data_IF_768313036937
#
_entry.id   IF_768313036937
#
_cell.length_a   1.000
_cell.length_b   1.000
_cell.length_c   1.000
_cell.angle_alpha   90.00
_cell.angle_beta   90.00
_cell.angle_gamma   90.00
#
_symmetry.space_group_name_H-M   'P 1'
#
loop_
_entity.id
_entity.type
_entity.pdbx_description
1 polymer ?
#
# COMPACT_ATOMS: atom_id res chain seq x y z
N UNK A 1 69.92 31.53 17.22
CA UNK A 1 68.64 32.02 17.54
C UNK A 1 67.53 31.78 16.67
N UNK A 2 66.96 31.34 16.04
CA UNK A 2 65.57 31.72 15.67
C UNK A 2 64.69 30.36 15.90
N UNK A 3 63.67 30.61 16.90
CA UNK A 3 63.06 29.48 16.76
C UNK A 3 61.58 29.72 15.54
N UNK A 4 61.25 28.48 15.06
CA UNK A 4 60.74 29.09 14.11
C UNK A 4 58.99 28.11 14.62
N UNK A 5 58.03 28.87 15.06
CA UNK A 5 56.89 28.33 15.47
C UNK A 5 55.69 27.06 14.45
N UNK A 6 55.90 26.38 14.93
CA UNK A 6 54.79 25.47 14.02
C UNK A 6 53.46 25.82 14.41
N UNK A 7 52.76 26.76 13.79
CA UNK A 7 51.28 26.57 14.10
C UNK A 7 50.17 24.91 13.54
N UNK A 8 49.67 24.72 14.71
CA UNK A 8 48.91 23.40 14.22
C UNK A 8 47.40 23.90 13.97
N UNK A 9 46.88 24.02 12.80
CA UNK A 9 46.17 24.17 12.44
C UNK A 9 44.86 23.46 12.68
N UNK A 10 44.14 23.61 13.28
CA UNK A 10 42.91 22.81 13.92
C UNK A 10 41.78 22.69 12.78
N UNK A 11 41.52 21.68 11.44
CA UNK A 11 40.54 21.90 10.92
C UNK A 11 39.35 21.46 11.51
N UNK A 12 38.71 22.12 12.22
CA UNK A 12 37.39 21.92 12.41
C UNK A 12 36.29 21.15 11.22
N UNK A 13 36.14 20.05 10.95
CA UNK A 13 35.29 19.50 10.44
C UNK A 13 33.92 20.25 10.60
N UNK A 14 33.39 20.78 9.93
CA UNK A 14 31.49 20.94 10.09
C UNK A 14 31.12 19.60 10.01
N UNK A 15 30.15 19.15 10.63
CA UNK A 15 29.83 18.19 10.51
C UNK A 15 28.48 18.33 9.72
N UNK A 16 28.43 17.20 8.67
CA UNK A 16 27.71 17.07 7.50
C UNK A 16 26.41 16.63 7.79
N UNK A 17 25.34 17.73 7.72
CA UNK A 17 24.07 17.10 8.20
C UNK A 17 23.94 16.41 7.49
N UNK A 18 23.32 15.17 8.23
CA UNK A 18 22.28 13.66 7.84
C UNK A 18 21.44 14.74 6.90
N UNK A 19 21.49 13.95 5.53
CA UNK A 19 20.29 15.03 4.53
C UNK A 19 19.52 14.05 5.05
N UNK A 20 18.03 14.84 5.36
CA UNK A 20 17.21 13.74 5.30
C UNK A 20 16.46 13.10 4.18
N UNK A 21 15.93 11.91 4.23
CA UNK A 21 15.47 11.31 3.04
C UNK A 21 14.56 11.91 2.05
N UNK A 22 15.26 11.73 0.93
CA UNK A 22 13.95 12.56 0.02
C UNK A 22 12.70 12.16 -0.44
N UNK A 23 12.12 12.45 -0.21
CA UNK A 23 10.24 12.07 -0.07
C UNK A 23 10.12 11.26 -1.34
N UNK A 24 9.52 10.18 -1.53
CA UNK A 24 9.34 9.25 -2.42
C UNK A 24 8.17 10.20 -3.12
N UNK A 25 8.79 10.48 -4.57
CA UNK A 25 7.79 10.98 -5.79
C UNK A 25 5.79 10.34 -5.51
N UNK A 26 6.10 8.86 -5.55
CA UNK A 26 5.11 8.45 -6.37
C UNK A 26 4.32 8.11 -4.69
N UNK A 27 4.29 8.59 -3.66
CA UNK A 27 3.96 8.89 -2.01
C UNK A 27 3.18 10.46 -2.13
N UNK A 28 4.17 11.40 -2.88
CA UNK A 28 3.43 12.66 -3.06
C UNK A 28 1.61 13.18 -3.48
N UNK A 29 1.73 13.79 -2.56
CA UNK A 29 0.34 14.45 -3.49
C UNK A 29 -0.16 14.87 -4.68
N UNK A 30 -0.79 14.14 -4.97
CA UNK A 30 -1.63 14.69 -6.79
C UNK A 30 -2.92 14.82 -6.69
N UNK A 31 -3.06 14.97 -8.12
CA UNK A 31 -4.64 15.17 -7.72
C UNK A 31 -5.09 14.06 -9.07
N UNK A 32 -6.35 13.29 -8.66
CA UNK A 32 -6.67 11.69 -9.54
C UNK A 32 -7.45 12.69 -10.68
N UNK A 33 -7.55 11.98 -11.88
CA UNK A 33 -7.97 12.46 -12.79
C UNK A 33 -9.40 12.42 -13.07
N UNK A 34 -10.41 11.66 -11.59
CA UNK A 34 -11.36 11.96 -11.71
C UNK A 34 -12.02 11.94 -10.28
N UNK A 35 -12.79 12.31 -9.79
CA UNK A 35 -13.40 12.76 -8.72
C UNK A 35 -14.14 11.12 -8.33
N UNK A 36 -13.88 10.68 -6.85
CA UNK A 36 -13.99 9.69 -6.86
C UNK A 36 -15.69 9.64 -5.76
N UNK A 37 -16.41 8.24 -6.58
CA UNK A 37 -18.08 8.36 -5.30
C UNK A 37 -17.38 7.87 -3.96
N UNK A 38 -16.25 7.08 -3.50
CA UNK A 38 -15.87 6.98 -2.63
C UNK A 38 -14.86 6.96 -2.42
N UNK A 39 -14.13 7.69 -0.92
CA UNK A 39 -13.35 7.42 -0.38
C UNK A 39 -12.73 6.53 0.84
N UNK A 40 -11.50 5.61 0.59
CA UNK A 40 -11.11 4.87 1.80
C UNK A 40 -9.59 5.29 1.67
N UNK A 41 -8.84 4.90 3.11
CA UNK A 41 -7.61 5.66 3.73
C UNK A 41 -7.02 4.47 5.12
N UNK A 42 -5.75 5.07 5.53
CA UNK A 42 -5.42 5.11 6.74
C UNK A 42 -5.09 6.32 7.09
N UNK A 43 -5.12 7.02 8.26
CA UNK A 43 -4.54 8.02 9.32
C UNK A 43 -3.57 7.76 10.07
N UNK A 44 -2.54 8.59 10.88
CA UNK A 44 -1.80 8.92 11.20
C UNK A 44 -2.08 9.79 12.20
N UNK A 45 -2.88 10.05 13.78
CA UNK A 45 -3.66 10.77 14.06
C UNK A 45 -2.95 11.86 15.35
N UNK A 46 -2.02 12.78 15.02
CA UNK A 46 -1.10 13.52 16.42
C UNK A 46 -1.84 14.35 17.09
N UNK A 47 -2.51 14.20 18.47
CA UNK A 47 -3.38 14.82 19.04
C UNK A 47 -2.03 15.98 20.11
N UNK A 48 -2.95 16.95 20.37
CA UNK A 48 -2.09 17.40 21.65
C UNK A 48 -3.10 17.96 22.91
N UNK A 49 -2.40 18.25 24.06
CA UNK A 49 -3.28 18.59 25.40
C UNK A 49 -4.62 19.96 25.09
N UNK A 50 -5.69 19.86 24.74
CA UNK A 50 -6.28 20.89 24.15
C UNK A 50 -7.31 20.56 23.04
N UNK A 51 -6.98 19.76 22.25
CA UNK A 51 -7.42 19.91 21.13
C UNK A 51 -9.09 19.62 21.36
N UNK A 52 -9.65 20.18 20.65
CA UNK A 52 -11.62 20.18 20.63
C UNK A 52 -11.42 18.77 21.02
N UNK A 53 -11.46 17.49 20.26
CA UNK A 53 -11.63 16.18 20.35
C UNK A 53 -10.65 15.28 20.48
N UNK A 54 -9.51 15.70 20.90
CA UNK A 54 -8.42 15.00 21.55
C UNK A 54 -8.11 14.06 21.52
N UNK A 55 -7.47 12.97 21.54
CA UNK A 55 -7.59 11.28 22.45
C UNK A 55 -6.57 11.78 23.74
N UNK A 56 -7.48 10.80 24.70
CA UNK A 56 -7.06 11.31 26.18
C UNK A 56 -5.40 10.83 26.58
N UNK A 57 -4.82 10.30 25.50
CA UNK A 57 -3.20 10.12 25.68
C UNK A 57 -2.04 11.51 25.20
N UNK A 58 -3.12 12.47 24.47
CA UNK A 58 -2.50 13.37 23.80
C UNK A 58 -1.98 14.65 25.26
N UNK A 59 -0.73 14.09 25.80
CA UNK A 59 -0.65 15.29 26.89
C UNK A 59 0.67 15.98 26.45
N UNK A 60 0.93 16.23 25.22
CA UNK A 60 2.45 17.51 24.67
C UNK A 60 1.38 18.71 23.88
N UNK A 61 2.28 19.92 23.45
CA UNK A 61 1.58 20.95 23.10
C UNK A 61 1.54 20.82 21.61
N UNK A 62 0.83 21.43 21.35
CA UNK A 62 0.56 22.19 19.89
C UNK A 62 1.44 22.07 19.00
N UNK A 63 2.78 22.61 18.94
CA UNK A 63 4.37 22.51 18.53
C UNK A 63 4.75 20.96 18.56
N UNK A 64 4.54 20.46 19.76
CA UNK A 64 5.21 19.51 19.65
C UNK A 64 4.50 18.03 18.72
N UNK A 65 3.43 18.16 18.73
CA UNK A 65 2.70 17.49 18.25
C UNK A 65 2.82 17.59 16.80
N UNK A 66 2.70 19.01 16.21
CA UNK A 66 3.06 19.57 14.84
C UNK A 66 4.29 18.99 14.53
N UNK A 67 5.65 18.66 15.37
CA UNK A 67 6.48 18.31 14.96
C UNK A 67 6.89 17.03 15.33
N UNK A 68 5.92 16.15 15.62
CA UNK A 68 5.68 15.05 15.90
C UNK A 68 4.95 14.15 14.25
N UNK A 69 3.85 14.82 13.93
CA UNK A 69 3.36 14.93 12.80
C UNK A 69 4.64 14.95 11.32
N UNK A 70 5.26 16.09 11.69
CA UNK A 70 6.30 16.16 10.56
C UNK A 70 7.36 15.16 10.59
N UNK A 71 7.41 14.25 11.64
CA UNK A 71 8.91 13.41 11.86
C UNK A 71 7.66 11.90 10.86
N UNK A 72 6.31 12.21 11.45
CA UNK A 72 5.13 10.68 11.13
C UNK A 72 5.27 10.97 9.69
N UNK A 73 5.10 12.22 8.93
CA UNK A 73 4.90 12.71 7.09
C UNK A 73 6.48 11.53 6.70
N UNK A 74 7.30 12.89 7.34
CA UNK A 74 8.63 12.13 6.60
C UNK A 74 8.82 10.36 6.70
N UNK A 75 8.37 9.55 7.59
CA UNK A 75 8.99 8.58 7.65
C UNK A 75 7.47 8.19 6.41
N UNK A 76 6.43 8.29 6.68
CA UNK A 76 5.66 8.00 5.50
C UNK A 76 5.49 7.93 4.24
N UNK A 77 6.07 9.03 3.75
CA UNK A 77 6.68 9.59 2.50
C UNK A 77 7.97 8.76 2.04
N UNK A 78 8.83 8.40 3.23
CA UNK A 78 9.89 7.86 3.12
C UNK A 78 9.63 6.44 1.78
N UNK A 79 10.98 6.35 0.76
CA UNK A 79 10.83 5.28 0.14
C UNK A 79 10.70 4.08 0.78
N UNK A 80 10.50 3.03 0.52
CA UNK A 80 10.33 1.61 1.01
C UNK A 80 9.57 1.73 2.44
N UNK A 81 9.36 2.43 2.93
CA UNK A 81 8.22 2.61 4.12
C UNK A 81 7.22 2.05 4.06
N UNK A 82 6.62 1.24 5.20
CA UNK A 82 4.95 0.95 5.10
C UNK A 82 4.30 1.83 5.93
N UNK A 83 2.90 2.55 5.38
CA UNK A 83 2.23 3.55 6.14
C UNK A 83 2.13 2.72 7.25
N UNK A 84 1.75 1.19 7.64
CA UNK A 84 1.13 0.49 8.94
C UNK A 84 2.32 1.16 10.12
N UNK A 85 3.37 0.66 9.41
CA UNK A 85 4.07 1.05 10.49
C UNK A 85 4.01 2.24 10.55
N UNK A 86 4.41 3.56 10.07
CA UNK A 86 3.95 4.84 10.68
C UNK A 86 2.91 4.87 11.35
N UNK A 87 1.88 4.53 11.08
CA UNK A 87 0.68 4.27 12.01
C UNK A 87 1.08 4.25 13.07
N UNK A 88 1.30 2.76 13.56
CA UNK A 88 1.54 1.95 15.06
C UNK A 88 2.56 2.85 15.83
N UNK A 89 3.69 3.43 14.75
CA UNK A 89 4.94 4.33 15.56
C UNK A 89 4.53 5.55 16.27
N UNK A 90 3.53 6.22 15.19
CA UNK A 90 3.46 7.24 15.35
C UNK A 90 1.85 7.97 15.88
N UNK A 91 0.78 7.23 15.68
CA UNK A 91 -0.46 7.59 16.00
C UNK A 91 -1.07 7.49 17.69
N UNK A 92 -1.73 8.03 17.94
CA UNK A 92 -1.53 7.94 19.42
C UNK A 92 -3.66 7.53 19.10
N UNK A 93 -4.04 7.20 18.40
CA UNK A 93 -5.01 6.82 18.04
C UNK A 93 -5.36 5.13 19.28
N UNK A 94 -6.08 5.09 20.42
CA UNK A 94 -5.92 4.22 20.99
C UNK A 94 -5.84 2.51 20.09
N UNK A 95 -6.85 2.38 19.25
CA UNK A 95 -6.53 1.01 18.51
C UNK A 95 -5.09 0.61 17.64
N UNK A 96 -4.39 2.04 17.51
CA UNK A 96 -3.41 1.82 16.83
C UNK A 96 -3.23 1.30 15.62
N UNK A 97 -5.01 1.50 14.70
CA UNK A 97 -4.94 0.97 13.30
C UNK A 97 -4.89 1.67 12.32
N UNK A 98 -5.33 3.06 12.71
CA UNK A 98 -5.60 4.24 11.70
C UNK A 98 -6.23 3.93 10.19
N UNK A 99 -7.22 2.86 10.33
CA UNK A 99 -8.11 2.40 9.49
C UNK A 99 -9.40 3.40 9.23
N UNK A 100 -9.42 4.36 7.74
CA UNK A 100 -10.40 5.06 7.50
C UNK A 100 -11.82 3.57 6.89
N UNK A 101 -12.82 3.42 6.68
CA UNK A 101 -13.40 2.63 5.85
C UNK A 101 -13.92 3.21 5.01
N UNK A 102 -14.35 2.75 4.49
CA UNK A 102 -15.37 2.61 2.95
C UNK A 102 -16.71 4.29 3.03
N UNK A 103 -16.16 5.26 3.29
CA UNK A 103 -17.34 6.51 3.19
C UNK A 103 -17.54 6.94 1.78
N UNK A 104 -18.60 6.76 1.34
CA UNK A 104 -18.92 7.46 0.19
C UNK A 104 -18.99 9.15 0.32
N UNK A 105 -18.57 10.02 -0.72
CA UNK A 105 -18.01 11.23 -0.75
C UNK A 105 -19.48 11.80 0.01
N UNK A 106 -19.52 13.01 0.76
CA UNK A 106 -20.22 13.94 1.67
C UNK A 106 -20.86 13.03 2.61
N UNK A 107 -20.40 12.15 2.91
CA UNK A 107 -20.91 11.11 4.09
C UNK A 107 -19.62 11.06 5.32
N UNK A 108 -18.41 11.41 5.16
CA UNK A 108 -17.10 11.83 6.33
C UNK A 108 -18.03 12.43 7.70
N UNK A 109 -17.81 12.50 8.46
CA UNK A 109 -17.90 13.44 9.41
C UNK A 109 -16.61 14.20 10.07
N UNK A 110 -15.37 14.02 8.76
CA UNK A 110 -14.15 14.62 9.03
C UNK A 110 -13.80 15.22 7.87
N UNK A 111 -14.63 16.49 7.44
CA UNK A 111 -14.65 17.30 5.92
C UNK A 111 -13.06 17.24 5.29
N UNK A 112 -12.29 17.49 6.22
CA UNK A 112 -10.56 17.91 5.58
C UNK A 112 -10.26 16.42 5.39
N UNK A 113 -10.80 15.32 6.00
CA UNK A 113 -10.18 14.15 5.50
C UNK A 113 -10.88 13.17 4.32
N UNK A 114 -11.90 13.82 4.35
CA UNK A 114 -12.59 13.41 2.90
C UNK A 114 -11.64 14.35 2.29
N UNK A 115 -11.92 15.41 1.73
CA UNK A 115 -11.23 16.01 1.03
C UNK A 115 -10.10 16.03 0.41
N UNK A 116 -8.86 15.26 1.43
CA UNK A 116 -7.72 15.09 1.23
C UNK A 116 -7.90 13.73 0.46
N UNK A 117 -8.27 12.70 0.88
CA UNK A 117 -8.60 11.30 0.33
C UNK A 117 -9.40 11.62 -0.92
N UNK A 118 -10.24 12.26 -1.32
CA UNK A 118 -11.07 12.22 -2.65
C UNK A 118 -9.94 13.11 -3.54
N UNK A 119 -9.36 14.16 -2.62
CA UNK A 119 -8.06 14.95 -3.89
C UNK A 119 -6.50 14.20 -3.68
N UNK A 120 -6.75 13.03 -3.54
CA UNK A 120 -4.99 12.65 -4.01
C UNK A 120 -5.39 10.89 -4.53
N UNK A 121 -4.45 10.38 -5.68
CA UNK A 121 -4.46 9.17 -6.15
C UNK A 121 -4.53 7.92 -5.28
N UNK A 122 -4.56 6.88 -5.54
CA UNK A 122 -4.02 5.68 -4.92
C UNK A 122 -3.00 5.31 -4.59
N UNK A 123 -3.00 5.30 -3.26
CA UNK A 123 -1.67 4.41 -2.63
C UNK A 123 -1.13 6.12 -1.84
N UNK A 124 -1.30 7.38 -2.47
CA UNK A 124 -0.65 8.92 -1.88
C UNK A 124 -1.02 8.61 -0.76
N UNK A 125 0.28 9.64 -0.13
CA UNK A 125 0.02 10.19 1.55
C UNK A 125 0.21 11.75 1.26
N UNK A 126 -1.23 12.20 2.21
CA UNK A 126 -1.71 13.56 2.50
C UNK A 126 0.13 14.30 2.57
N UNK A 127 -0.39 16.03 2.81
CA UNK A 127 0.50 16.91 3.46
C UNK A 127 -0.72 17.10 4.67
N UNK A 128 -0.08 17.34 6.15
CA UNK A 128 -0.41 18.01 7.70
C UNK A 128 -1.76 18.31 7.47
N UNK A 129 -2.39 17.81 7.69
CA UNK A 129 -3.70 19.19 8.03
C UNK A 129 -4.44 18.86 8.91
N UNK A 130 -4.84 20.05 9.65
CA UNK A 130 -5.31 19.93 10.87
C UNK A 130 -7.00 19.75 11.31
N UNK A 131 -7.61 19.03 12.24
CA UNK A 131 -8.27 18.51 12.59
C UNK A 131 -8.77 18.78 14.26
N UNK A 132 -10.55 18.63 14.30
CA UNK A 132 -10.46 18.70 15.81
C UNK A 132 -9.78 17.64 16.76
N UNK A 133 -9.70 16.48 15.55
CA UNK A 133 -8.78 15.24 16.71
C UNK A 133 -7.18 15.65 16.98
N UNK A 134 -6.59 16.34 16.10
CA UNK A 134 -5.44 16.45 15.41
C UNK A 134 -4.67 17.14 14.60
N UNK A 135 -3.73 16.58 14.71
CA UNK A 135 -2.67 17.31 12.81
C UNK A 135 -2.99 15.76 12.66
N UNK A 136 -3.82 15.19 11.12
CA UNK A 136 -3.42 14.05 10.52
C UNK A 136 -2.57 13.98 9.31
N UNK A 137 -2.12 12.85 8.96
CA UNK A 137 -1.59 12.84 7.63
C UNK A 137 -2.41 11.26 7.33
N UNK A 138 -2.88 11.25 6.12
CA UNK A 138 -3.90 10.22 5.42
C UNK A 138 -3.28 9.72 4.25
N UNK A 139 -3.42 8.44 4.11
CA UNK A 139 -3.13 7.90 2.50
C UNK A 139 -4.14 6.99 2.09
N UNK A 140 -4.41 7.25 0.70
CA UNK A 140 -5.51 6.55 0.10
C UNK A 140 -5.40 5.54 -0.02
N UNK A 141 -6.26 4.22 0.40
CA UNK A 141 -6.43 3.16 0.20
C UNK A 141 -7.04 2.62 -1.16
N UNK A 142 -6.17 1.53 -1.58
CA UNK A 142 -6.60 0.94 -3.17
C UNK A 142 -7.25 -0.46 -3.09
N UNK A 143 -6.62 -1.43 -2.00
CA UNK A 143 -7.21 -2.40 -1.18
C UNK A 143 -8.47 -2.86 -0.87
N UNK A 144 -9.60 -3.55 -1.42
CA UNK A 144 -10.50 -3.46 -0.84
C UNK A 144 -11.16 -5.23 -0.98
N UNK A 145 -11.52 -5.54 -0.04
CA UNK A 145 -12.02 -7.10 0.44
C UNK A 145 -13.01 -7.49 0.85
N UNK A 146 -13.83 -8.36 -0.05
CA UNK A 146 -15.29 -8.83 0.43
C UNK A 146 -15.01 -9.95 0.89
N UNK A 147 -15.92 -10.56 2.24
CA UNK A 147 -15.10 -11.59 2.30
C UNK A 147 -16.56 -12.04 3.54
N UNK A 148 -17.24 -13.80 3.29
CA UNK A 148 -17.91 -14.16 4.31
C UNK A 148 -16.99 -14.91 5.54
N UNK A 149 -17.77 -14.74 6.89
CA UNK A 149 -16.95 -15.57 7.83
C UNK A 149 -17.77 -16.45 8.84
N UNK A 150 -17.01 -17.37 9.25
CA UNK A 150 -18.15 -18.69 10.64
C UNK A 150 -16.74 -18.26 11.64
N UNK A 151 -17.46 -17.23 12.61
CA UNK A 151 -16.86 -16.89 13.94
C UNK A 151 -17.32 -18.03 14.93
N UNK A 152 -16.46 -18.67 15.38
CA UNK A 152 -16.74 -19.51 16.49
C UNK A 152 -15.85 -18.83 17.84
N UNK A 153 -16.36 -18.23 18.58
CA UNK A 153 -16.09 -17.83 19.88
C UNK A 153 -15.72 -18.79 21.04
N UNK A 154 -14.74 -18.35 22.26
CA UNK A 154 -14.98 -18.97 22.97
C UNK A 154 -15.35 -18.28 24.42
N UNK A 155 -15.37 -18.79 25.83
CA UNK A 155 -15.86 -18.25 26.70
C UNK A 155 -14.18 -17.32 27.36
N UNK A 156 -14.13 -15.78 26.85
CA UNK A 156 -13.38 -14.84 27.29
C UNK A 156 -12.61 -13.98 26.27
N UNK A 157 -13.06 -14.65 24.82
CA UNK A 157 -12.97 -13.78 23.73
C UNK A 157 -13.06 -12.60 23.73
N UNK A 158 -12.97 -11.35 23.12
CA UNK A 158 -13.85 -10.31 22.94
C UNK A 158 -15.20 -10.64 22.17
N UNK A 159 -16.07 -9.80 22.65
CA UNK A 159 -17.14 -9.63 22.42
C UNK A 159 -18.13 -10.95 22.41
N UNK A 160 -17.81 -12.13 22.69
CA UNK A 160 -18.21 -12.94 22.75
C UNK A 160 -19.60 -12.87 23.95
N UNK A 161 -20.60 -13.54 23.15
CA UNK A 161 -22.02 -13.34 23.65
C UNK A 161 -21.97 -14.21 24.98
N UNK A 162 -22.57 -13.77 26.10
CA UNK A 162 -23.20 -14.52 27.47
C UNK A 162 -23.35 -15.57 27.20
N UNK A 163 -23.85 -16.64 26.05
CA UNK A 163 -24.15 -17.85 25.96
C UNK A 163 -23.13 -18.93 25.80
N UNK A 164 -21.81 -18.31 25.38
CA UNK A 164 -20.86 -18.87 24.84
C UNK A 164 -19.74 -18.93 26.08
N UNK A 165 -20.46 -20.35 26.39
CA UNK A 165 -19.59 -21.04 27.59
C UNK A 165 -18.30 -22.36 27.23
N UNK A 166 -17.64 -22.46 26.04
CA UNK A 166 -17.03 -23.32 25.50
C UNK A 166 -15.36 -22.66 25.70
N UNK A 167 -14.86 -24.29 26.28
CA UNK A 167 -13.01 -23.44 26.29
C UNK A 167 -12.42 -22.82 24.50
N UNK A 168 -11.44 -22.88 25.21
CA UNK A 168 -10.50 -22.11 23.79
C UNK A 168 -10.39 -23.48 22.68
N UNK A 169 -9.99 -24.74 23.95
CA UNK A 169 -9.66 -25.72 22.79
C UNK A 169 -10.71 -26.50 21.91
N UNK A 170 -12.47 -26.42 22.84
CA UNK A 170 -13.53 -26.85 22.03
C UNK A 170 -14.15 -25.81 20.75
N UNK A 171 -14.04 -24.76 20.96
CA UNK A 171 -14.13 -23.61 19.79
C UNK A 171 -13.31 -24.15 18.94
N UNK A 172 -11.41 -24.22 18.84
CA UNK A 172 -10.58 -24.85 17.67
C UNK A 172 -11.55 -26.02 17.51
N UNK A 173 -11.47 -27.20 17.79
CA UNK A 173 -12.39 -27.96 17.30
C UNK A 173 -13.24 -28.22 16.48
N UNK A 174 -14.01 -27.39 17.26
CA UNK A 174 -15.13 -27.05 16.60
C UNK A 174 -15.25 -25.62 15.14
N UNK A 175 -14.25 -25.12 14.85
CA UNK A 175 -13.44 -24.11 14.17
C UNK A 175 -13.33 -25.17 12.92
N UNK A 176 -12.43 -26.24 13.29
CA UNK A 176 -11.58 -27.18 11.97
C UNK A 176 -13.07 -28.32 11.73
N UNK A 177 -14.06 -28.30 12.69
CA UNK A 177 -14.76 -29.21 11.79
C UNK A 177 -15.79 -28.50 11.07
N UNK A 178 -15.99 -27.13 11.34
CA UNK A 178 -16.94 -26.30 10.52
C UNK A 178 -15.42 -26.14 9.10
N UNK A 179 -14.37 -25.66 9.37
CA UNK A 179 -13.60 -25.51 8.06
C UNK A 179 -13.88 -27.05 7.04
N UNK A 180 -13.04 -27.80 7.75
CA UNK A 180 -13.49 -29.74 6.77
C UNK A 180 -15.29 -30.00 6.17
N UNK A 181 -16.26 -29.69 6.75
CA UNK A 181 -17.03 -29.02 6.59
C UNK A 181 -17.63 -28.60 4.78
N UNK A 182 -17.21 -27.17 5.07
CA UNK A 182 -17.19 -26.10 3.85
C UNK A 182 -15.81 -26.65 2.52
N UNK A 183 -14.91 -27.35 3.46
CA UNK A 183 -13.85 -27.35 2.31
C UNK A 183 -13.85 -29.08 1.50
N UNK A 184 -14.42 -29.86 2.41
CA UNK A 184 -14.14 -31.42 2.07
C UNK A 184 -15.19 -31.95 1.95
N UNK A 185 -16.28 -31.50 2.38
CA UNK A 185 -17.24 -32.16 2.40
C UNK A 185 -18.26 -31.15 1.15
N UNK A 186 -17.75 -29.92 0.97
CA UNK A 186 -18.43 -28.88 -0.21
C UNK A 186 -19.83 -28.52 0.24
N UNK A 187 -20.04 -28.51 1.68
CA UNK A 187 -21.42 -27.79 2.48
C UNK A 187 -21.25 -26.46 1.83
N UNK A 188 -22.61 -26.00 1.95
CA UNK A 188 -22.58 -24.25 1.04
C UNK A 188 -22.39 -23.45 2.54
N UNK A 189 -21.42 -22.31 2.23
CA UNK A 189 -20.79 -21.78 2.93
C UNK A 189 -21.60 -20.97 4.05
N UNK A 190 -22.73 -20.10 3.17
CA UNK A 190 -23.83 -19.57 4.03
C UNK A 190 -25.10 -19.88 4.88
N UNK A 191 -24.95 -21.34 4.31
CA UNK A 191 -26.09 -22.28 5.54
C UNK A 191 -24.91 -22.75 6.35
N UNK A 192 -23.69 -23.40 6.97
CA UNK A 192 -23.14 -23.66 7.40
C UNK A 192 -22.67 -21.59 8.39
N UNK A 193 -22.32 -20.74 7.76
CA UNK A 193 -22.21 -19.69 8.71
C UNK A 193 -23.75 -19.64 9.80
N UNK A 194 -24.93 -19.77 8.95
CA UNK A 194 -26.13 -19.20 9.71
C UNK A 194 -26.15 -20.34 11.13
N UNK A 195 -26.08 -21.67 10.65
CA UNK A 195 -25.98 -22.55 11.48
C UNK A 195 -25.09 -22.16 12.88
N UNK A 196 -23.75 -22.08 12.61
CA UNK A 196 -22.50 -22.46 13.43
C UNK A 196 -22.13 -21.22 14.16
N UNK A 197 -22.18 -19.91 13.07
CA UNK A 197 -21.43 -18.84 13.67
C UNK A 197 -21.49 -18.08 14.73
N UNK A 198 -21.42 -18.01 15.76
CA UNK A 198 -21.74 -16.78 16.64
C UNK A 198 -21.48 -15.24 16.50
N UNK A 199 -21.28 -14.95 15.46
CA UNK A 199 -21.00 -13.55 14.90
C UNK A 199 -22.53 -13.12 14.38
N UNK A 200 -23.03 -11.78 14.64
CA UNK A 200 -24.49 -11.66 13.79
C UNK A 200 -24.54 -11.69 12.31
N UNK A 201 -23.53 -11.75 11.72
CA UNK A 201 -23.56 -11.44 10.41
C UNK A 201 -24.27 -13.20 9.86
N UNK A 202 -24.09 -14.20 10.70
CA UNK A 202 -24.58 -15.31 10.48
C UNK A 202 -26.16 -15.31 9.82
N UNK A 203 -27.07 -14.25 10.20
CA UNK A 203 -28.13 -13.98 9.68
C UNK A 203 -27.95 -13.52 7.71
N UNK A 204 -26.90 -13.07 7.43
CA UNK A 204 -26.41 -13.00 6.15
C UNK A 204 -25.63 -14.08 5.27
N UNK A 205 -25.47 -15.04 6.10
CA UNK A 205 -24.47 -16.46 5.69
C UNK A 205 -22.89 -15.88 5.77
N UNK A 206 -22.80 -15.26 7.26
CA UNK A 206 -21.56 -14.90 7.18
C UNK A 206 -20.81 -13.63 6.89
N UNK A 207 -22.06 -12.89 5.82
CA UNK A 207 -21.23 -11.93 4.75
C UNK A 207 -20.97 -10.76 5.98
N UNK A 208 -19.61 -10.44 5.64
CA UNK A 208 -19.28 -8.56 6.10
C UNK A 208 -19.27 -7.51 5.30
N UNK A 209 -19.94 -8.30 3.96
CA UNK A 209 -19.28 -7.12 2.78
C UNK A 209 -18.11 -6.36 2.51
N UNK A 210 -17.79 -5.17 1.86
CA UNK A 210 -16.61 -4.95 1.51
C UNK A 210 -15.91 -4.05 2.44
N UNK A 211 -14.62 -4.45 2.58
CA UNK A 211 -13.38 -3.50 3.85
C UNK A 211 -12.31 -3.49 3.41
N UNK A 212 -12.13 -2.10 3.20
CA UNK A 212 -10.60 -1.97 3.09
C UNK A 212 -9.18 -2.14 4.00
N UNK A 213 -8.28 -2.05 4.04
CA UNK A 213 -7.27 -1.88 4.90
C UNK A 213 -7.12 -1.72 6.19
N UNK A 214 -6.96 -2.23 7.55
CA UNK A 214 -6.93 -1.58 8.72
C UNK A 214 -8.30 -1.57 8.92
N UNK A 215 -9.63 -2.17 8.31
CA UNK A 215 -10.65 -2.34 9.27
C UNK A 215 -11.52 -3.50 10.35
N UNK A 216 -10.48 -4.35 10.21
CA UNK A 216 -10.19 -5.69 10.50
C UNK A 216 -9.25 -6.16 11.69
N UNK A 217 -9.56 -7.19 12.39
CA UNK A 217 -8.60 -8.05 13.50
C UNK A 217 -7.64 -8.39 12.52
N UNK A 218 -6.09 -7.95 12.65
CA UNK A 218 -4.89 -8.73 11.73
C UNK A 218 -4.99 -9.30 11.58
N UNK A 219 -5.00 -10.81 11.81
CA UNK A 219 -4.96 -11.80 11.19
C UNK A 219 -5.99 -12.11 11.06
N UNK A 220 -7.03 -11.65 11.01
CA UNK A 220 -8.52 -11.92 10.19
C UNK A 220 -8.47 -11.40 8.48
N UNK A 221 -7.57 -10.05 8.79
CA UNK A 221 -7.45 -9.35 7.52
C UNK A 221 -6.19 -10.05 6.57
N UNK A 222 -4.96 -10.30 7.22
CA UNK A 222 -4.05 -10.71 6.06
C UNK A 222 -4.30 -12.08 5.45
N UNK A 223 -5.43 -12.70 6.15
CA UNK A 223 -5.71 -14.08 5.82
C UNK A 223 -6.70 -13.96 4.88
N UNK A 224 -7.95 -12.38 5.08
CA UNK A 224 -9.27 -12.28 4.19
C UNK A 224 -8.34 -11.49 2.56
N UNK A 225 -7.27 -10.68 2.95
CA UNK A 225 -6.56 -10.56 1.54
C UNK A 225 -5.39 -11.14 0.84
N UNK A 226 -5.07 -12.22 1.61
CA UNK A 226 -4.17 -13.32 1.08
C UNK A 226 -5.48 -14.69 -0.15
N UNK A 227 -6.30 -14.60 -0.03
CA UNK A 227 -7.09 -15.49 -0.47
C UNK A 227 -7.31 -15.26 -2.07
N UNK A 228 -7.89 -16.23 -3.01
CA UNK A 228 -8.03 -15.75 -4.34
C UNK A 228 -9.72 -15.73 -3.81
N UNK A 229 -10.85 -14.83 -5.17
CA UNK A 229 -11.91 -14.66 -4.91
C UNK A 229 -12.76 -16.43 -5.42
N UNK A 230 -13.37 -16.80 -4.32
CA UNK A 230 -14.56 -17.77 -3.79
C UNK A 230 -13.34 -18.79 -3.07
N UNK A 231 -12.11 -18.26 -2.98
CA UNK A 231 -11.53 -18.86 -1.74
C UNK A 231 -11.32 -19.47 -0.24
N UNK A 232 -11.50 -20.20 0.34
CA UNK A 232 -11.71 -20.28 1.67
C UNK A 232 -10.57 -20.66 2.60
N UNK A 233 -10.41 -19.96 3.40
CA UNK A 233 -8.99 -19.58 4.62
C UNK A 233 -9.32 -21.34 5.49
N UNK A 234 -7.63 -21.59 5.82
CA UNK A 234 -7.96 -22.57 7.24
C UNK A 234 -8.24 -21.60 8.33
N UNK A 235 -8.32 -22.38 9.35
CA UNK A 235 -8.61 -22.00 10.94
C UNK A 235 -7.87 -20.60 11.33
N UNK A 236 -8.19 -19.46 11.07
CA UNK A 236 -7.39 -18.26 11.84
C UNK A 236 -8.02 -17.89 13.11
N UNK A 237 -7.02 -17.84 13.63
CA UNK A 237 -7.58 -17.17 15.38
C UNK A 237 -6.92 -15.89 15.23
N UNK A 238 -7.59 -15.20 16.27
CA UNK A 238 -7.91 -13.54 16.54
C UNK A 238 -8.61 -13.38 18.14
N UNK A 239 -8.78 -12.14 18.27
CA UNK A 239 -9.05 -11.87 20.29
C UNK A 239 -10.89 -12.17 20.11
N UNK A 240 -11.46 -12.14 19.00
CA UNK A 240 -12.67 -12.57 19.04
C UNK A 240 -12.93 -14.14 18.91
N UNK A 241 -12.35 -15.01 18.55
CA UNK A 241 -12.34 -16.22 18.10
C UNK A 241 -11.54 -17.29 16.91
N UNK A 242 -12.51 -17.74 16.74
CA UNK A 242 -11.49 -18.49 15.33
C UNK A 242 -12.57 -18.13 14.04
N UNK A 243 -11.67 -17.97 13.22
CA UNK A 243 -12.81 -17.44 11.80
C UNK A 243 -12.18 -18.86 10.79
N UNK A 244 -13.16 -18.84 10.04
CA UNK A 244 -13.09 -19.75 8.52
C UNK A 244 -13.33 -19.01 7.81
N UNK A 245 -12.72 -18.12 7.06
CA UNK A 245 -13.35 -17.28 5.80
C UNK A 245 -13.37 -17.30 4.46
N UNK A 246 -14.35 -17.08 3.88
CA UNK A 246 -14.83 -16.90 2.16
C UNK A 246 -14.41 -16.01 1.46
N UNK A 247 -13.18 -15.76 1.22
CA UNK A 247 -13.16 -14.35 0.31
C UNK A 247 -14.69 -14.55 -1.04
N UNK A 248 -15.40 -13.65 -1.30
CA UNK A 248 -16.63 -13.50 -2.07
C UNK A 248 -15.50 -12.49 -3.13
N UNK A 249 -14.96 -11.34 -2.80
CA UNK A 249 -14.32 -10.24 -4.08
C UNK A 249 -13.34 -9.67 -3.50
N UNK A 250 -12.11 -9.48 -4.02
CA UNK A 250 -10.74 -9.42 -3.93
C UNK A 250 -10.65 -7.74 -5.06
N UNK A 251 -10.51 -6.68 -4.26
CA UNK A 251 -9.82 -5.76 -5.11
C UNK A 251 -8.85 -5.73 -4.69
N UNK A 252 -8.06 -6.33 -5.01
CA UNK A 252 -6.57 -6.44 -4.66
C UNK A 252 -5.99 -5.21 -4.94
N UNK A 253 -4.67 -4.61 -3.83
CA UNK A 253 -4.07 -3.47 -4.25
C UNK A 253 -3.71 -3.85 -6.09
N UNK A 254 -3.66 -2.85 -6.79
CA UNK A 254 -4.07 -2.87 -8.21
C UNK A 254 -1.95 -3.11 -8.34
N UNK A 255 -1.81 -4.77 -8.41
CA UNK A 255 -1.16 -5.19 -9.05
C UNK A 255 -0.63 -5.33 -10.45
N UNK A 256 0.23 -4.49 -11.01
CA UNK A 256 0.98 -4.78 -12.43
C UNK A 256 2.68 -5.57 -12.59
N UNK A 257 2.41 -6.42 -13.60
CA UNK A 257 3.33 -6.63 -14.12
C UNK A 257 4.13 -6.33 -15.28
N UNK A 258 5.14 -5.88 -15.87
CA UNK A 258 5.57 -5.42 -16.40
C UNK A 258 7.21 -5.86 -17.18
N UNK A 259 7.23 -5.82 -18.49
CA UNK A 259 8.78 -5.95 -18.98
C UNK A 259 9.27 -4.46 -19.45
N UNK A 260 10.35 -4.19 -19.93
CA UNK A 260 10.93 -2.71 -20.00
C UNK A 260 11.86 -2.93 -20.76
N UNK A 261 12.13 -2.27 -21.69
CA UNK A 261 13.19 -1.53 -22.80
C UNK A 261 13.86 -0.46 -22.68
N UNK A 262 14.89 -0.08 -21.60
CA UNK A 262 15.07 1.13 -21.24
C UNK A 262 16.48 1.52 -22.05
N UNK A 263 16.11 2.53 -22.79
CA UNK A 263 17.35 3.23 -23.47
C UNK A 263 17.79 4.86 -22.71
N UNK A 264 18.90 4.73 -22.14
CA UNK A 264 19.08 5.77 -21.66
C UNK A 264 20.12 6.87 -22.35
N UNK A 265 20.11 8.69 -21.96
CA UNK A 265 21.32 9.20 -22.69
C UNK A 265 22.19 9.66 -21.60
N UNK A 266 23.39 10.31 -22.16
CA UNK A 266 23.97 10.92 -21.13
C UNK A 266 23.33 12.38 -20.19
N UNK A 267 23.32 11.94 -19.07
CA UNK A 267 22.59 12.49 -17.94
C UNK A 267 20.87 12.51 -17.31
N UNK A 268 20.80 11.44 -17.36
CA UNK A 268 19.40 10.98 -16.89
C UNK A 268 20.05 10.44 -15.75
N UNK A 269 18.68 10.02 -14.69
CA UNK A 269 19.27 9.40 -13.30
C UNK A 269 19.64 7.83 -13.46
N UNK A 270 20.93 7.67 -12.81
CA UNK A 270 21.74 6.82 -12.87
C UNK A 270 22.29 5.66 -13.90
N UNK A 271 22.51 7.06 -14.56
CA UNK A 271 23.34 6.53 -15.97
C UNK A 271 24.75 5.92 -16.14
N UNK A 272 25.11 5.11 -16.42
CA UNK A 272 26.15 4.23 -16.00
C UNK A 272 27.56 4.92 -17.02
N UNK A 273 28.59 5.69 -16.93
CA UNK A 273 29.49 6.42 -17.52
C UNK A 273 29.81 6.30 -18.89
N UNK A 274 29.50 5.20 -19.34
CA UNK A 274 29.91 4.47 -20.39
C UNK A 274 28.69 4.95 -21.53
N UNK A 275 27.17 5.22 -21.03
CA UNK A 275 26.31 6.18 -22.18
C UNK A 275 26.78 7.43 -22.53
N UNK A 276 27.22 7.89 -23.50
CA UNK A 276 27.72 9.31 -24.01
C UNK A 276 26.72 9.74 -25.22
N UNK A 277 25.63 8.47 -25.14
CA UNK A 277 24.74 9.24 -26.37
C UNK A 277 23.77 10.53 -25.66
N UNK A 278 23.15 11.60 -26.99
CA UNK A 278 22.12 12.34 -26.49
C UNK A 278 21.25 11.71 -26.45
N UNK A 279 20.64 12.75 -25.69
CA UNK A 279 18.83 12.40 -25.89
C UNK A 279 18.16 12.30 -27.06
N UNK A 280 18.63 12.97 -28.12
CA UNK A 280 17.94 12.68 -29.62
C UNK A 280 18.52 11.25 -30.33
N UNK A 281 19.33 11.19 -29.81
CA UNK A 281 20.05 9.53 -30.45
C UNK A 281 19.10 8.62 -29.54
N UNK A 282 19.17 8.50 -28.35
CA UNK A 282 18.39 7.48 -27.43
C UNK A 282 16.90 8.04 -27.88
N UNK A 283 15.73 8.61 -28.73
CA UNK A 283 15.00 8.83 -29.15
C UNK A 283 14.74 7.95 -30.50
N UNK A 284 15.85 8.17 -31.25
CA UNK A 284 16.10 7.17 -32.79
C UNK A 284 16.13 6.32 -32.52
N UNK A 285 17.00 5.55 -31.54
CA UNK A 285 17.03 4.18 -31.21
C UNK A 285 15.93 3.39 -30.63
N UNK A 286 14.89 4.07 -29.41
CA UNK A 286 14.09 3.60 -29.24
C UNK A 286 12.79 3.49 -30.01
N UNK A 287 12.54 4.57 -31.06
CA UNK A 287 11.54 4.37 -32.00
C UNK A 287 11.82 3.56 -33.12
N UNK A 288 13.45 3.05 -33.54
CA UNK A 288 13.36 2.09 -34.43
C UNK A 288 13.48 0.89 -33.54
N UNK A 289 13.37 0.51 -32.49
CA UNK A 289 12.68 -0.56 -31.50
C UNK A 289 11.49 -0.59 -31.73
N UNK A 290 10.77 0.11 -31.78
CA UNK A 290 8.71 0.02 -32.18
C UNK A 290 8.83 0.10 -33.74
N UNK A 291 9.86 0.12 -34.51
CA UNK A 291 9.47 -0.54 -35.66
C UNK A 291 9.73 -2.04 -35.67
N UNK A 292 11.02 -2.33 -34.87
CA UNK A 292 11.53 -3.45 -35.39
C UNK A 292 9.74 -4.97 -34.20
N UNK A 293 9.62 -4.55 -33.41
CA UNK A 293 8.44 -4.58 -32.26
C UNK A 293 7.30 -5.19 -33.34
N UNK A 294 6.73 -3.89 -33.86
CA UNK A 294 5.84 -3.81 -35.47
C UNK A 294 6.14 -5.01 -36.59
N UNK A 295 7.12 -5.33 -36.49
CA UNK A 295 7.38 -6.13 -37.74
C UNK A 295 7.44 -7.69 -37.31
N UNK A 296 7.15 -7.43 -36.23
CA UNK A 296 7.05 -9.01 -35.04
C UNK A 296 8.09 -9.64 -34.10
N UNK A 297 9.38 -9.09 -34.34
CA UNK A 297 10.10 -9.04 -33.28
C UNK A 297 10.10 -9.39 -32.01
N UNK A 298 10.66 -10.43 -31.02
CA UNK A 298 9.95 -11.07 -29.70
C UNK A 298 10.51 -9.34 -28.76
N UNK A 299 9.57 -9.19 -27.84
CA UNK A 299 10.11 -7.96 -26.91
C UNK A 299 11.48 -8.87 -25.98
N UNK A 300 11.23 -9.73 -25.67
CA UNK A 300 12.14 -9.87 -24.71
C UNK A 300 13.77 -9.88 -25.35
N UNK A 301 13.98 -11.03 -26.26
CA UNK A 301 15.00 -10.95 -27.22
C UNK A 301 15.62 -8.90 -27.34
N UNK A 302 14.38 -8.28 -28.17
CA UNK A 302 14.79 -6.80 -27.85
C UNK A 302 15.17 -6.28 -26.71
N UNK A 303 15.28 -6.69 -25.61
CA UNK A 303 15.24 -5.87 -24.20
C UNK A 303 16.79 -6.39 -24.10
N UNK A 304 17.11 -7.75 -23.98
CA UNK A 304 18.16 -8.49 -24.00
C UNK A 304 19.55 -7.98 -24.81
N UNK A 305 19.06 -7.55 -26.19
CA UNK A 305 19.77 -7.08 -26.78
C UNK A 305 20.08 -5.55 -27.12
N UNK A 306 19.04 -4.65 -26.54
CA UNK A 306 19.16 -3.00 -26.70
C UNK A 306 18.85 -2.44 -25.03
N UNK A 307 18.30 -2.81 -24.21
CA UNK A 307 18.12 -2.41 -22.97
C UNK A 307 19.33 -1.98 -22.21
N UNK A 308 19.52 -1.51 -21.54
CA UNK A 308 20.29 -0.27 -20.47
C UNK A 308 20.19 -0.57 -19.11
N UNK A 309 19.08 -1.29 -19.10
CA UNK A 309 18.68 -1.95 -17.68
C UNK A 309 19.39 -3.27 -17.33
N UNK A 310 19.69 -3.63 -16.12
CA UNK A 310 19.75 -4.85 -15.69
C UNK A 310 18.79 -5.99 -16.13
N UNK A 311 17.79 -5.69 -16.32
CA UNK A 311 16.49 -6.34 -16.19
C UNK A 311 16.70 -7.18 -17.58
N UNK A 312 17.35 -6.47 -18.85
CA UNK A 312 17.83 -7.13 -20.11
C UNK A 312 18.20 -8.59 -19.61
N UNK A 313 18.95 -9.27 -19.10
CA UNK A 313 19.10 -10.21 -18.76
C UNK A 313 17.87 -11.30 -18.39
N UNK A 314 16.91 -10.62 -17.80
CA UNK A 314 15.55 -11.49 -17.94
C UNK A 314 14.61 -11.10 -19.13
N UNK A 315 14.77 -10.40 -20.30
CA UNK A 315 14.08 -10.35 -20.82
C UNK A 315 13.05 -8.72 -20.82
N UNK A 316 14.16 -8.06 -19.88
CA UNK A 316 13.53 -6.91 -19.49
C UNK A 316 12.51 -6.89 -18.23
N UNK A 317 12.16 -7.90 -17.51
CA UNK A 317 11.21 -8.34 -16.43
C UNK A 317 11.65 -7.65 -15.41
N UNK A 318 10.61 -7.03 -14.92
CA UNK A 318 10.49 -5.93 -13.81
C UNK A 318 10.24 -6.80 -12.52
N UNK A 319 9.37 -7.88 -12.67
CA UNK A 319 8.30 -8.46 -11.54
C UNK A 319 7.20 -7.36 -11.39
N UNK A 320 6.21 -8.27 -10.38
CA UNK A 320 4.95 -7.58 -10.05
C UNK A 320 5.17 -6.07 -9.11
N UNK A 321 5.18 -5.50 -9.23
CA UNK A 321 4.63 -3.77 -8.74
C UNK A 321 3.23 -3.14 -8.66
N UNK A 322 3.30 -2.69 -7.53
CA UNK A 322 2.15 -2.01 -7.05
C UNK A 322 1.92 -0.63 -7.51
N UNK A 323 1.15 0.14 -7.03
CA UNK A 323 1.13 1.67 -7.32
C UNK A 323 2.22 2.30 -6.35
N UNK A 324 2.51 2.95 -6.80
CA UNK A 324 3.63 4.08 -6.41
C UNK A 324 5.16 3.31 -5.93
N UNK A 325 5.42 2.37 -6.89
CA UNK A 325 6.41 1.62 -7.14
C UNK A 325 7.35 1.82 -8.10
N UNK A 326 6.65 2.32 -9.19
CA UNK A 326 7.49 2.92 -10.78
C UNK A 326 7.61 3.92 -10.51
N UNK A 327 7.76 4.86 -11.55
CA UNK A 327 8.11 6.22 -11.69
C UNK A 327 6.44 6.39 -12.08
N UNK A 328 5.63 7.65 -11.96
CA UNK A 328 4.49 8.38 -12.35
C UNK A 328 4.23 7.84 -14.15
N UNK A 329 5.09 8.48 -14.52
CA UNK A 329 5.16 8.44 -16.62
C UNK A 329 5.14 6.79 -16.49
N UNK A 330 6.22 6.06 -16.20
CA UNK A 330 5.73 4.69 -16.88
C UNK A 330 4.57 3.75 -16.09
N UNK A 331 4.41 3.68 -14.33
CA UNK A 331 2.88 3.63 -14.20
C UNK A 331 1.67 3.91 -14.65
N UNK A 332 1.33 5.12 -15.08
CA UNK A 332 0.64 5.47 -16.34
C UNK A 332 0.18 5.02 -17.48
N UNK A 333 1.80 4.74 -18.03
CA UNK A 333 1.99 3.93 -19.45
C UNK A 333 1.40 2.44 -18.93
N UNK A 334 1.97 1.80 -18.37
CA UNK A 334 1.75 0.21 -17.89
C UNK A 334 -0.35 -0.10 -18.09
N UNK A 335 -0.80 0.93 -16.89
CA UNK A 335 -2.51 1.19 -16.62
C UNK A 335 -2.96 1.13 -17.62
N UNK A 336 -2.67 1.76 -18.77
CA UNK A 336 -3.27 2.26 -19.86
C UNK A 336 -3.51 1.36 -20.70
N UNK A 337 -2.29 0.03 -20.30
CA UNK A 337 -2.01 -0.79 -21.39
C UNK A 337 -2.99 -2.04 -20.93
N UNK A 338 -3.48 -2.57 -22.37
CA UNK A 338 -3.96 -3.86 -21.79
C UNK A 338 -3.23 -4.98 -21.61
N UNK A 339 -2.91 -6.70 -21.02
CA UNK A 339 -2.49 -7.44 -20.84
C UNK A 339 -1.83 -7.79 -22.23
N UNK A 340 -0.57 -7.73 -22.28
CA UNK A 340 0.06 -8.33 -23.98
C UNK A 340 0.47 -7.59 -24.77
N UNK A 341 -0.01 -6.08 -24.22
CA UNK A 341 -0.12 -4.73 -25.42
C UNK A 341 1.19 -4.13 -25.15
N UNK A 342 2.10 -3.11 -25.84
CA UNK A 342 3.04 -2.35 -25.79
C UNK A 342 2.94 -1.06 -26.04
N UNK A 343 3.49 0.07 -24.97
CA UNK A 343 3.15 1.39 -25.22
C UNK A 343 4.11 1.41 -26.73
N UNK A 344 3.89 2.63 -26.68
CA UNK A 344 4.52 4.13 -27.67
C UNK A 344 5.92 4.43 -26.33
N UNK A 345 6.47 5.20 -27.16
CA UNK A 345 7.71 5.82 -26.49
C UNK A 345 7.59 7.24 -24.81
N UNK A 346 7.79 6.11 -23.74
CA UNK A 346 7.63 6.50 -22.28
C UNK A 346 8.98 7.44 -22.48
N UNK A 347 8.94 8.69 -21.66
CA UNK A 347 10.26 9.60 -20.74
C UNK A 347 9.96 9.76 -19.93
N UNK A 348 11.07 9.23 -19.03
CA UNK A 348 10.92 9.55 -17.70
C UNK A 348 12.52 9.60 -16.92
N UNK A 349 12.59 10.20 -15.97
CA UNK A 349 14.20 10.98 -15.33
C UNK A 349 15.43 9.57 -15.40
N UNK A 350 14.70 8.26 -15.75
CA UNK A 350 16.41 7.25 -16.13
C UNK A 350 16.34 7.14 -17.60
N UNK A 351 15.24 7.88 -18.36
CA UNK A 351 15.64 7.44 -19.64
C UNK A 351 14.34 7.35 -20.61
N UNK A 352 13.77 6.55 -21.95
CA UNK A 352 13.23 6.34 -22.79
C UNK A 352 12.95 5.02 -22.61
N UNK A 353 11.34 4.36 -22.35
CA UNK A 353 11.02 3.12 -22.10
C UNK A 353 10.06 2.92 -23.28
N UNK A 354 10.06 1.58 -23.58
CA UNK A 354 8.66 0.65 -24.45
C UNK A 354 8.34 -0.46 -23.06
N UNK A 355 7.26 -0.09 -22.86
CA UNK A 355 6.53 -1.25 -22.17
C UNK A 355 6.00 -1.86 -22.32
N UNK A 356 6.03 -3.19 -22.03
CA UNK A 356 5.09 -4.52 -21.66
C UNK A 356 4.54 -4.75 -21.10
N UNK A 357 2.76 -4.77 -21.09
CA UNK A 357 2.19 -5.06 -20.05
C UNK A 357 2.29 -6.35 -19.84
N UNK A 358 2.34 -7.39 -18.64
CA UNK A 358 2.73 -9.01 -18.73
C UNK A 358 1.29 -9.43 -17.78
N UNK A 359 0.92 -8.45 -16.55
CA UNK A 359 -0.38 -8.59 -15.75
C UNK A 359 -1.00 -6.88 -15.52
#
# INVERSE_FOLDING_TARGET
MRFATLALLICLATPVAAQDPEPDPAKTPTKPAEAPDEVSGSVVIVGWKGAPKAFPVATRTKEEAKAKAEEALKAARAKGSSFFDVVVKFSDEPRGRGGVGIIPVGHCTIPALEKALAGMEYGQVSDIFETDLGFMIATRLTAKASASHILIAWKGAERAAATVSRTKEEARALAEKVHQAVTDKGEDFAKVAGEMSDCSSKAKGGDLGTFPRNAMAPEFEDAAFALAPGEISGVVESAFGFHVIKATKIVAPLQWRASHILVRWKGTERCPAEITRTKEDAKKNIEALIKRLNDGEDFAKLAGENSDCPSKAKGGDLGTFGPNAMVPEFEKATRALAVGKVSGVVETSFGYHLIKRTK
#
